data_IF_164512488687
#
_entry.id   IF_164512488687
#
_cell.length_a   1.000
_cell.length_b   1.000
_cell.length_c   1.000
_cell.angle_alpha   90.00
_cell.angle_beta   90.00
_cell.angle_gamma   90.00
#
_symmetry.space_group_name_H-M   'P 1'
#
loop_
_entity.id
_entity.type
_entity.pdbx_description
1 polymer ?
#
# COMPACT_ATOMS: atom_id res chain seq x y z
N UNK A 1 2.14 -21.63 -2.67
CA UNK A 1 1.15 -21.08 -2.88
C UNK A 1 1.14 -19.88 -2.23
N UNK A 2 0.98 -18.78 -2.86
CA UNK A 2 1.12 -17.01 -2.47
C UNK A 2 -0.02 -17.32 -1.90
N UNK A 3 -0.23 -16.43 -0.72
CA UNK A 3 -1.39 -16.78 0.17
C UNK A 3 -1.70 -15.31 -0.44
N UNK A 4 -3.35 -15.21 -1.32
CA UNK A 4 -4.51 -13.84 -1.11
C UNK A 4 -4.47 -13.43 -0.34
N UNK A 5 -4.03 -12.60 -0.16
CA UNK A 5 -4.49 -11.82 0.80
C UNK A 5 -6.53 -10.81 0.55
N UNK A 6 -6.90 -10.37 1.19
CA UNK A 6 -8.08 -9.66 0.77
C UNK A 6 -7.76 -8.12 0.49
N UNK A 7 -7.84 -7.63 -0.38
CA UNK A 7 -8.13 -6.24 -0.77
C UNK A 7 -7.99 -4.95 0.46
N UNK A 8 -6.69 -4.69 0.50
CA UNK A 8 -6.28 -3.68 1.22
C UNK A 8 -6.65 -1.98 1.08
N UNK A 9 -8.52 -2.01 1.40
CA UNK A 9 -8.98 -0.81 1.53
C UNK A 9 -8.40 0.26 2.19
N UNK A 10 -8.10 -0.06 2.92
CA UNK A 10 -7.63 1.03 4.24
C UNK A 10 -6.24 1.77 3.56
N UNK A 11 -5.39 1.20 2.97
CA UNK A 11 -4.28 1.47 2.18
C UNK A 11 -5.01 2.24 0.89
N UNK A 12 -5.73 1.88 -0.12
CA UNK A 12 -6.19 2.59 -1.14
C UNK A 12 -6.94 3.46 -0.70
N UNK A 13 -7.68 3.57 0.32
CA UNK A 13 -8.71 4.85 0.74
C UNK A 13 -7.43 5.69 1.12
N UNK A 14 -6.68 5.76 2.54
CA UNK A 14 -5.58 6.37 2.55
C UNK A 14 -4.59 6.88 1.45
N UNK A 15 -4.52 6.16 0.08
CA UNK A 15 -3.51 6.63 -0.92
C UNK A 15 -4.50 7.86 -2.15
N UNK A 16 -5.61 7.44 -2.08
CA UNK A 16 -6.63 8.14 -2.71
C UNK A 16 -7.13 9.86 -1.91
N UNK A 17 -6.84 9.71 -0.25
CA UNK A 17 -6.74 10.93 0.14
C UNK A 17 -6.17 11.70 0.19
N UNK A 18 -4.60 11.18 0.02
CA UNK A 18 -3.32 12.12 0.58
C UNK A 18 -2.69 12.42 -1.13
N UNK A 19 -3.14 11.64 -1.73
CA UNK A 19 -2.31 11.42 -3.25
C UNK A 19 -2.89 11.74 -4.44
N UNK A 20 -4.50 11.76 -4.24
CA UNK A 20 -5.72 11.57 -5.17
C UNK A 20 -5.52 10.23 -5.94
N UNK A 21 -4.47 9.75 -6.97
CA UNK A 21 -4.71 8.19 -7.32
C UNK A 21 -3.40 7.48 -6.91
N UNK A 22 -3.50 6.39 -7.27
CA UNK A 22 -2.01 5.01 -7.15
C UNK A 22 -1.03 5.65 -7.80
N UNK A 23 -1.55 5.89 -8.90
CA UNK A 23 0.02 6.25 -9.80
C UNK A 23 0.80 7.56 -9.39
N UNK A 24 0.27 8.49 -8.30
CA UNK A 24 0.80 9.53 -8.05
C UNK A 24 1.65 8.76 -6.67
N UNK A 25 1.11 8.34 -5.67
CA UNK A 25 1.41 7.67 -4.75
C UNK A 25 2.80 6.80 -4.95
N UNK A 26 2.54 5.84 -6.16
CA UNK A 26 3.58 4.94 -6.64
C UNK A 26 4.72 5.96 -7.50
N UNK A 27 4.44 7.05 -7.92
CA UNK A 27 5.73 8.07 -8.37
C UNK A 27 5.99 8.87 -7.21
N UNK A 28 5.37 8.96 -6.01
CA UNK A 28 6.43 9.26 -4.92
C UNK A 28 6.82 8.09 -3.97
N UNK A 29 7.06 7.40 -3.96
CA UNK A 29 7.45 6.21 -3.39
C UNK A 29 8.48 5.29 -4.50
N UNK A 30 9.10 5.51 -5.69
CA UNK A 30 9.96 5.38 -6.66
C UNK A 30 9.66 4.01 -7.24
N UNK A 31 8.36 3.65 -7.37
CA UNK A 31 7.71 2.39 -7.69
C UNK A 31 6.63 2.13 -8.80
N UNK A 32 7.18 1.23 -9.62
CA UNK A 32 6.22 1.01 -10.49
C UNK A 32 4.33 1.07 -9.50
N UNK A 33 3.24 1.63 -10.47
CA UNK A 33 2.13 1.34 -10.25
C UNK A 33 1.87 -0.09 -10.20
N UNK A 34 2.14 -0.48 -11.10
CA UNK A 34 1.77 -2.08 -11.14
C UNK A 34 2.34 -3.26 -9.64
N UNK A 35 2.87 -2.75 -8.91
CA UNK A 35 3.65 -3.28 -7.65
C UNK A 35 2.55 -2.54 -6.65
N UNK A 36 2.41 -1.73 -6.90
CA UNK A 36 1.67 -0.99 -5.55
C UNK A 36 -0.18 -1.74 -5.70
N UNK A 37 -0.08 -1.70 -7.03
CA UNK A 37 -1.89 -2.35 -6.83
C UNK A 37 -1.69 -3.76 -6.55
N UNK A 38 -0.70 -4.45 -7.20
CA UNK A 38 -0.88 -6.07 -6.76
C UNK A 38 -0.80 -5.84 -5.11
N UNK A 39 0.28 -5.28 -4.71
CA UNK A 39 -0.16 -5.17 -2.83
C UNK A 39 -1.33 -4.26 -2.45
N UNK A 40 -1.57 -3.76 -2.93
CA UNK A 40 -3.31 -3.24 -2.91
C UNK A 40 -4.51 -4.30 -2.72
N UNK A 41 -4.66 -5.17 -3.93
CA UNK A 41 -4.90 -6.21 -3.81
C UNK A 41 -4.61 -7.28 -2.96
N UNK A 42 -3.76 -7.12 -2.58
CA UNK A 42 -3.60 -8.60 -1.40
C UNK A 42 -2.84 -9.90 -1.92
N UNK A 43 -2.39 -9.40 -3.11
CA UNK A 43 -1.48 -10.53 -4.42
C UNK A 43 -0.08 -10.75 -4.66
N UNK A 44 0.23 -9.14 -3.64
CA UNK A 44 2.04 -9.25 -3.09
C UNK A 44 1.81 -8.91 -1.72
N UNK A 45 2.78 -9.35 -0.89
CA UNK A 45 3.15 -8.89 0.26
C UNK A 45 4.28 -7.86 0.37
N UNK A 46 4.35 -6.52 0.85
CA UNK A 46 5.28 -5.88 0.36
C UNK A 46 6.42 -6.44 1.64
N UNK A 47 7.98 -5.93 1.17
CA UNK A 47 8.94 -5.97 1.99
C UNK A 47 8.46 -4.74 3.25
N UNK A 48 9.55 -5.65 4.60
CA UNK A 48 8.96 -4.64 5.48
C UNK A 48 9.95 -3.21 5.38
N UNK A 49 10.70 -3.09 3.92
CA UNK A 49 11.28 -1.47 3.66
C UNK A 49 10.66 -0.56 3.28
N UNK A 50 9.48 -1.22 2.20
CA UNK A 50 8.47 -0.67 1.70
C UNK A 50 7.64 -0.27 2.47
N UNK A 51 7.05 -1.39 2.94
CA UNK A 51 6.30 -0.90 4.49
C UNK A 51 6.33 0.28 5.05
N UNK A 52 7.66 0.14 5.69
CA UNK A 52 8.03 1.10 6.57
C UNK A 52 7.56 2.85 5.63
N UNK A 53 8.17 2.57 4.44
CA UNK A 53 8.20 3.80 3.55
C UNK A 53 6.83 3.97 2.93
N UNK A 54 5.57 3.22 2.78
CA UNK A 54 4.06 3.31 2.58
C UNK A 54 3.87 4.62 3.91
N UNK A 55 4.38 3.58 5.07
CA UNK A 55 3.38 3.94 6.11
C UNK A 55 4.31 5.65 6.48
N UNK A 56 5.80 5.77 6.27
CA UNK A 56 5.93 6.86 6.27
C UNK A 56 5.81 8.52 5.49
N UNK A 57 5.59 7.69 4.31
CA UNK A 57 5.09 9.11 3.30
C UNK A 57 3.08 8.78 3.18
N UNK A 58 2.13 8.09 4.06
CA UNK A 58 1.17 8.34 4.23
C UNK A 58 1.29 8.94 5.61
N UNK A 59 1.90 9.05 6.16
CA UNK A 59 2.55 9.88 7.87
C UNK A 59 1.10 8.87 9.10
N UNK A 60 1.05 7.65 8.85
CA UNK A 60 0.00 6.52 9.21
C UNK A 60 1.05 5.64 10.11
N UNK A 61 0.48 4.79 11.22
CA UNK A 61 1.47 3.19 12.02
C UNK A 61 1.38 2.63 11.13
N UNK A 62 1.80 1.11 11.09
CA UNK A 62 1.80 0.33 9.78
C UNK A 62 0.60 -0.37 10.41
N UNK A 63 0.15 -0.53 11.99
CA UNK A 63 -1.08 -1.15 12.26
C UNK A 63 -2.57 -0.64 11.81
N UNK A 64 -2.57 0.37 11.40
CA UNK A 64 -3.31 0.90 10.87
C UNK A 64 -3.74 0.59 9.41
N UNK A 65 -3.03 0.47 8.52
CA UNK A 65 -2.97 0.40 7.32
C UNK A 65 -2.83 -1.11 6.85
N UNK A 66 -2.43 -2.08 8.11
CA UNK A 66 -1.56 -3.74 7.55
C UNK A 66 -2.56 -4.33 8.31
N UNK A 67 -2.93 -4.14 9.35
CA UNK A 67 -3.89 -5.14 10.21
C UNK A 67 -4.95 -5.56 9.28
N UNK A 68 -4.84 -7.42 9.69
CA UNK A 68 -6.02 -8.00 9.25
C UNK A 68 -6.99 -7.94 10.64
N UNK A 69 -8.50 -7.23 10.10
CA UNK A 69 -9.32 -7.52 10.31
C UNK A 69 -9.83 -8.79 10.43
#
# INVERSE_FOLDING_TARGET
MEVVMPINIKLKTAIIKQYGSQIAFAAALGVHDSLLSRIVRGWHQPTEELRNLICKKLGVKEHEIFSNN
#
